data_IF_368483690183
#
_entry.id   IF_368483690183
#
_cell.length_a   1.000
_cell.length_b   1.000
_cell.length_c   1.000
_cell.angle_alpha   90.00
_cell.angle_beta   90.00
_cell.angle_gamma   90.00
#
_symmetry.space_group_name_H-M   'P 1'
#
loop_
_entity.id
_entity.type
_entity.pdbx_description
1 polymer ?
#
# COMPACT_ATOMS: atom_id res chain seq x y z
N UNK A 1 -12.97 26.14 -17.58
CA UNK A 1 -11.86 25.04 -18.80
C UNK A 1 -10.71 25.92 -19.47
N UNK A 2 -10.58 26.99 -19.57
CA UNK A 2 -9.07 26.88 -20.46
C UNK A 2 -7.95 27.30 -19.24
N UNK A 3 -8.60 28.11 -17.96
CA UNK A 3 -8.06 28.61 -16.97
C UNK A 3 -7.03 26.97 -16.18
N UNK A 4 -8.45 25.63 -16.11
CA UNK A 4 -7.73 24.58 -15.26
C UNK A 4 -6.89 23.61 -16.54
N UNK A 5 -7.09 23.87 -17.43
CA UNK A 5 -5.86 23.12 -18.06
C UNK A 5 -4.29 23.89 -18.32
N UNK A 6 -4.46 25.45 -18.39
CA UNK A 6 -2.96 25.93 -17.03
C UNK A 6 -2.70 25.69 -15.74
N UNK A 7 -3.60 25.36 -15.31
CA UNK A 7 -3.07 25.07 -13.85
C UNK A 7 -3.15 23.39 -13.65
N UNK A 8 -3.28 22.69 -14.89
CA UNK A 8 -2.78 21.63 -14.98
C UNK A 8 -2.02 20.90 -15.61
N UNK A 9 -1.24 22.03 -16.90
CA UNK A 9 -0.46 21.61 -17.85
C UNK A 9 0.94 22.62 -17.57
N UNK A 10 1.08 23.19 -16.57
CA UNK A 10 2.09 23.94 -16.28
C UNK A 10 3.32 23.33 -16.23
N UNK A 11 4.82 24.08 -16.88
CA UNK A 11 5.54 22.91 -17.37
C UNK A 11 6.56 22.91 -15.81
N UNK A 12 6.14 24.03 -15.19
CA UNK A 12 6.78 24.11 -13.81
C UNK A 12 6.12 22.55 -12.87
N UNK A 13 5.06 22.63 -12.54
CA UNK A 13 4.21 21.38 -11.90
C UNK A 13 4.77 19.96 -12.74
N UNK A 14 4.72 19.72 -13.68
CA UNK A 14 4.63 18.41 -14.58
C UNK A 14 6.31 18.22 -14.74
N UNK A 15 7.22 19.35 -14.63
CA UNK A 15 8.95 19.15 -14.09
C UNK A 15 8.75 18.72 -12.56
N UNK A 16 8.30 19.03 -11.76
CA UNK A 16 8.00 18.95 -10.06
C UNK A 16 7.30 17.48 -9.66
N UNK A 17 6.39 17.19 -10.72
CA UNK A 17 5.75 15.61 -10.70
C UNK A 17 7.28 14.68 -11.47
N UNK A 18 7.60 15.10 -12.73
CA UNK A 18 8.41 14.15 -13.23
C UNK A 18 9.59 13.97 -12.27
N UNK A 19 10.35 15.13 -11.36
CA UNK A 19 11.22 14.74 -10.69
C UNK A 19 11.08 13.61 -9.04
N UNK A 20 9.78 15.07 -8.87
CA UNK A 20 9.48 13.49 -7.26
C UNK A 20 9.33 12.36 -8.19
N UNK A 21 8.87 11.71 -8.99
CA UNK A 21 8.75 10.11 -9.21
C UNK A 21 10.01 9.71 -9.82
N UNK A 22 10.61 10.38 -10.62
CA UNK A 22 12.47 9.93 -10.88
C UNK A 22 12.57 9.72 -9.56
N UNK A 23 13.09 10.39 -8.62
CA UNK A 23 13.40 10.40 -7.32
C UNK A 23 13.23 9.63 -6.36
N UNK A 24 11.85 9.45 -6.63
CA UNK A 24 11.07 7.94 -5.83
C UNK A 24 11.72 6.81 -6.48
N UNK A 25 11.59 6.90 -7.82
CA UNK A 25 11.93 5.47 -8.11
C UNK A 25 13.27 4.85 -8.28
N UNK A 26 14.37 5.77 -7.77
CA UNK A 26 15.92 6.02 -7.91
C UNK A 26 15.77 5.19 -6.33
N UNK A 27 14.92 6.05 -5.49
CA UNK A 27 15.43 5.85 -4.36
C UNK A 27 14.93 3.93 -4.16
N UNK A 28 13.43 3.79 -4.33
CA UNK A 28 12.74 2.65 -4.51
C UNK A 28 13.64 1.28 -4.92
N UNK A 29 14.52 1.66 -6.02
CA UNK A 29 15.03 0.87 -6.83
C UNK A 29 16.74 0.59 -6.27
N UNK A 30 17.13 1.69 -5.27
CA UNK A 30 18.25 1.20 -4.29
C UNK A 30 17.53 0.52 -3.32
N UNK A 31 16.56 0.35 -3.04
CA UNK A 31 15.74 0.01 -1.56
C UNK A 31 15.93 -1.38 -1.87
N UNK A 32 15.15 -2.00 -3.08
CA UNK A 32 15.03 -3.17 -3.48
C UNK A 32 16.08 -4.01 -4.09
N UNK A 33 17.29 -3.41 -3.95
CA UNK A 33 18.43 -4.42 -4.23
C UNK A 33 19.46 -4.38 -3.36
N UNK A 34 19.31 -3.49 -2.16
CA UNK A 34 19.41 -3.85 -0.18
C UNK A 34 18.73 -5.00 0.18
N UNK A 35 17.48 -4.54 0.05
CA UNK A 35 15.97 -5.94 0.31
C UNK A 35 16.19 -6.97 -0.29
N UNK A 36 16.89 -7.20 -1.49
CA UNK A 36 16.89 -8.78 -2.23
C UNK A 36 18.91 -9.36 -1.63
N UNK A 37 19.55 -8.40 -1.58
CA UNK A 37 20.59 -8.64 -0.69
C UNK A 37 20.28 -9.26 0.88
N UNK A 38 19.91 -8.40 1.21
CA UNK A 38 19.69 -8.75 2.65
C UNK A 38 18.68 -10.21 3.04
N UNK A 39 17.68 -10.17 2.08
CA UNK A 39 17.07 -11.93 2.26
C UNK A 39 17.93 -12.51 1.52
N UNK A 40 18.99 -12.54 0.74
CA UNK A 40 19.72 -13.50 0.61
C UNK A 40 21.00 -13.73 1.40
N UNK A 41 21.06 -12.53 2.14
CA UNK A 41 21.99 -13.36 3.32
C UNK A 41 21.32 -13.99 4.49
N UNK A 42 20.49 -13.40 4.99
CA UNK A 42 19.17 -14.15 5.94
C UNK A 42 18.77 -15.87 5.61
N UNK A 43 18.82 -16.29 4.10
CA UNK A 43 18.59 -17.58 3.50
C UNK A 43 19.81 -18.07 4.06
N UNK A 44 21.10 -17.84 3.93
CA UNK A 44 22.35 -18.03 3.67
C UNK A 44 22.57 -18.55 5.48
N UNK A 45 22.48 -17.04 6.23
CA UNK A 45 22.50 -17.60 7.42
C UNK A 45 21.34 -18.53 8.43
N UNK A 46 20.37 -18.68 7.89
CA UNK A 46 19.07 -19.79 8.65
C UNK A 46 19.82 -21.12 7.72
N UNK A 47 20.21 -20.98 6.67
CA UNK A 47 20.90 -22.83 6.26
C UNK A 47 21.90 -23.18 7.01
N UNK A 48 23.08 -22.44 7.54
CA UNK A 48 24.22 -22.42 7.88
C UNK A 48 23.49 -22.52 9.25
N UNK A 49 22.85 -21.94 10.41
CA UNK A 49 21.90 -22.31 11.54
C UNK A 49 21.74 -23.66 11.68
N UNK A 50 20.76 -23.98 10.59
CA UNK A 50 19.96 -25.44 10.07
C UNK A 50 21.11 -26.50 10.44
N UNK A 51 22.16 -26.18 10.03
CA UNK A 51 22.83 -27.00 9.42
C UNK A 51 22.96 -27.72 7.91
N UNK A 52 22.08 -26.98 7.19
CA UNK A 52 21.99 -27.94 6.09
C UNK A 52 22.38 -26.99 4.92
N UNK A 53 22.18 -27.71 4.06
CA UNK A 53 22.84 -26.82 2.30
C UNK A 53 21.74 -25.45 1.82
N UNK A 54 21.93 -24.82 1.47
CA UNK A 54 20.95 -23.74 1.36
C UNK A 54 19.75 -24.00 0.07
N UNK A 55 20.11 -25.03 -0.74
CA UNK A 55 19.34 -25.69 -1.60
C UNK A 55 17.97 -26.35 -1.52
N UNK A 56 18.67 -27.18 0.08
CA UNK A 56 17.46 -28.49 1.31
C UNK A 56 16.69 -26.34 2.03
N UNK A 57 17.64 -26.10 2.04
CA UNK A 57 16.87 -24.40 2.59
C UNK A 57 15.49 -24.09 1.81
N UNK A 58 16.06 -23.73 0.69
CA UNK A 58 15.21 -23.16 -0.12
C UNK A 58 13.93 -24.17 -0.53
N UNK A 59 13.98 -25.68 -0.66
CA UNK A 59 13.32 -26.31 -0.76
C UNK A 59 11.89 -26.32 0.24
N UNK A 60 12.59 -26.58 1.46
CA UNK A 60 11.51 -26.34 2.55
C UNK A 60 10.89 -25.23 2.42
N UNK A 61 11.94 -23.86 2.39
CA UNK A 61 10.84 -22.75 2.43
C UNK A 61 9.71 -22.73 0.89
N UNK A 62 9.60 -23.26 -0.05
CA UNK A 62 9.09 -23.59 -0.88
C UNK A 62 7.93 -24.32 -0.77
N UNK A 63 7.98 -25.35 0.51
CA UNK A 63 7.37 -26.87 1.09
C UNK A 63 6.48 -26.21 1.97
N UNK A 64 6.95 -25.22 2.68
CA UNK A 64 6.44 -24.43 3.61
C UNK A 64 5.35 -22.87 3.55
N UNK A 65 5.53 -22.55 2.25
CA UNK A 65 5.01 -21.89 1.51
C UNK A 65 3.93 -22.43 0.52
N UNK A 66 3.90 -23.83 0.36
CA UNK A 66 3.03 -24.69 -0.45
C UNK A 66 1.79 -24.92 1.00
N UNK A 67 2.56 -25.61 1.89
CA UNK A 67 1.32 -25.86 3.16
C UNK A 67 0.32 -24.71 3.66
N UNK A 68 1.47 -23.68 3.89
CA UNK A 68 0.44 -22.51 4.14
C UNK A 68 -0.74 -22.21 3.33
N UNK A 69 -0.53 -22.35 1.81
CA UNK A 69 -1.79 -22.09 0.95
C UNK A 69 -2.44 -23.42 1.15
N UNK A 70 -2.51 -24.56 1.49
CA UNK A 70 -3.28 -25.34 1.00
C UNK A 70 -4.27 -26.26 2.74
N UNK A 71 -2.88 -25.90 3.72
CA UNK A 71 -4.31 -26.17 5.26
C UNK A 71 -3.79 -25.20 6.05
N UNK A 72 -2.19 -24.20 6.24
CA UNK A 72 -1.82 -23.84 7.32
C UNK A 72 -3.01 -22.38 7.89
N UNK A 73 -3.34 -21.77 6.39
CA UNK A 73 -4.35 -20.69 6.55
C UNK A 73 -5.47 -20.89 6.90
N UNK A 74 -6.09 -22.09 6.77
CA UNK A 74 -7.24 -22.68 6.72
C UNK A 74 -7.57 -23.40 8.40
N UNK A 75 -6.38 -23.32 8.97
CA UNK A 75 -6.20 -23.37 10.51
C UNK A 75 -6.15 -22.49 10.98
N UNK A 76 -5.50 -21.94 10.53
CA UNK A 76 -5.20 -20.55 11.17
C UNK A 76 -6.81 -19.62 11.23
N UNK A 77 -7.67 -19.76 10.28
CA UNK A 77 -8.49 -19.43 9.94
C UNK A 77 -9.92 -20.09 11.12
N UNK A 78 -9.65 -21.50 11.29
CA UNK A 78 -10.37 -22.39 12.14
C UNK A 78 -9.87 -21.88 14.19
N UNK A 79 -8.48 -21.39 13.99
CA UNK A 79 -8.18 -21.26 15.55
C UNK A 79 -8.76 -19.79 15.70
N UNK A 80 -8.88 -18.88 14.76
CA UNK A 80 -9.07 -17.25 15.36
C UNK A 80 -10.35 -17.72 15.66
N UNK A 81 -11.68 -18.21 14.72
CA UNK A 81 -12.93 -18.71 14.95
C UNK A 81 -13.34 -18.91 16.45
N UNK A 82 -12.52 -20.46 16.80
CA UNK A 82 -12.83 -21.28 18.02
C UNK A 82 -12.38 -19.95 19.30
N UNK A 83 -10.98 -19.76 19.12
CA UNK A 83 -10.45 -18.52 20.34
C UNK A 83 -11.54 -17.25 20.40
N UNK A 84 -12.12 -16.65 18.83
CA UNK A 84 -13.14 -15.86 19.48
C UNK A 84 -14.17 -16.01 20.27
N UNK A 85 -15.26 -17.51 19.83
CA UNK A 85 -16.02 -17.84 20.33
C UNK A 85 -15.86 -18.22 21.93
N UNK A 86 -15.12 -18.95 22.33
CA UNK A 86 -14.60 -19.04 23.77
C UNK A 86 -14.33 -17.74 24.29
N UNK A 87 -13.56 -17.27 23.95
CA UNK A 87 -13.50 -15.39 24.62
C UNK A 87 -14.92 -14.99 24.88
N UNK A 88 -15.83 -15.33 23.78
CA UNK A 88 -17.02 -14.45 23.41
C UNK A 88 -17.47 -14.78 24.70
N UNK A 89 -17.60 -16.34 24.85
CA UNK A 89 -18.66 -17.09 26.06
C UNK A 89 -18.28 -16.55 27.45
N UNK A 90 -17.10 -16.68 27.59
CA UNK A 90 -16.22 -16.71 28.74
C UNK A 90 -16.88 -15.34 29.12
N UNK A 91 -16.96 -13.83 28.12
CA UNK A 91 -17.30 -12.57 28.18
C UNK A 91 -18.72 -12.76 28.76
N UNK A 92 -19.53 -13.67 27.71
CA UNK A 92 -21.30 -13.36 28.39
C UNK A 92 -21.34 -14.04 30.25
N UNK A 93 -20.40 -14.96 30.22
CA UNK A 93 -20.38 -15.73 31.73
C UNK A 93 -20.18 -14.68 32.72
N UNK A 94 -19.17 -13.92 32.56
CA UNK A 94 -18.26 -13.11 33.42
C UNK A 94 -18.54 -11.61 33.61
N UNK A 95 -19.77 -10.99 32.92
CA UNK A 95 -20.34 -9.96 33.08
C UNK A 95 -19.53 -9.04 31.99
N UNK A 96 -18.49 -9.46 31.54
CA UNK A 96 -17.46 -8.44 31.07
C UNK A 96 -17.98 -7.12 30.34
N UNK A 97 -17.72 -6.31 29.56
CA UNK A 97 -17.93 -4.90 29.12
C UNK A 97 -18.77 -5.87 27.58
N UNK A 98 -20.15 -5.39 27.24
CA UNK A 98 -20.98 -5.70 26.25
C UNK A 98 -20.44 -5.66 24.80
N UNK A 99 -19.37 -4.82 24.95
CA UNK A 99 -18.55 -4.23 23.84
C UNK A 99 -17.18 -5.69 23.12
N UNK A 100 -16.28 -5.55 24.34
CA UNK A 100 -15.60 -7.14 24.07
C UNK A 100 -16.55 -8.15 23.09
N UNK A 101 -17.59 -8.77 24.08
CA UNK A 101 -18.01 -9.54 23.21
C UNK A 101 -18.69 -9.38 22.00
N UNK A 102 -18.98 -8.29 22.24
CA UNK A 102 -19.96 -8.05 20.48
C UNK A 102 -18.74 -7.91 19.59
N UNK A 103 -17.60 -7.26 19.77
CA UNK A 103 -16.61 -6.90 19.19
C UNK A 103 -15.76 -8.63 18.42
N UNK A 104 -15.71 -9.25 19.67
CA UNK A 104 -15.48 -10.77 19.63
C UNK A 104 -16.18 -12.15 18.38
N UNK A 105 -17.73 -12.01 18.96
CA UNK A 105 -18.88 -12.05 17.52
C UNK A 105 -18.47 -11.46 16.55
N UNK A 106 -17.88 -10.17 16.38
CA UNK A 106 -18.11 -9.41 14.82
C UNK A 106 -16.68 -10.06 14.27
N UNK A 107 -15.70 -10.41 14.83
CA UNK A 107 -14.15 -10.99 14.71
C UNK A 107 -14.51 -12.72 13.99
N UNK A 108 -15.37 -13.74 14.68
CA UNK A 108 -15.67 -14.12 15.01
C UNK A 108 -16.49 -14.83 13.06
N UNK A 109 -17.67 -13.71 12.66
CA UNK A 109 -18.26 -13.36 11.93
C UNK A 109 -17.23 -13.07 10.62
N UNK A 110 -16.54 -12.02 10.69
CA UNK A 110 -15.61 -11.21 9.83
C UNK A 110 -14.70 -12.65 9.35
N UNK A 111 -13.95 -13.53 9.93
CA UNK A 111 -12.97 -14.59 9.58
C UNK A 111 -13.74 -15.84 8.78
N UNK A 112 -15.09 -15.91 9.44
CA UNK A 112 -16.19 -17.27 8.36
C UNK A 112 -16.11 -16.63 7.31
N UNK A 113 -16.58 -15.50 6.75
CA UNK A 113 -16.29 -15.25 5.50
C UNK A 113 -14.85 -15.53 4.63
N UNK A 114 -13.81 -15.78 5.03
CA UNK A 114 -12.90 -15.98 4.02
C UNK A 114 -12.46 -17.42 3.84
N UNK A 115 -13.28 -18.39 4.15
CA UNK A 115 -13.17 -19.70 4.22
C UNK A 115 -13.04 -20.09 2.69
N UNK A 116 -13.96 -19.42 1.72
CA UNK A 116 -13.96 -19.81 0.60
C UNK A 116 -13.27 -19.00 -0.09
N UNK A 117 -11.90 -17.61 0.44
CA UNK A 117 -10.98 -17.82 -0.30
C UNK A 117 -10.12 -18.26 -0.90
N UNK A 118 -9.88 -18.20 -2.27
CA UNK A 118 -8.90 -19.39 -3.02
C UNK A 118 -7.65 -18.79 -2.63
N UNK A 119 -6.68 -19.75 -1.93
CA UNK A 119 -5.40 -18.60 -2.15
C UNK A 119 -4.44 -18.99 -3.50
N UNK A 120 -3.56 -18.84 -3.87
CA UNK A 120 -2.71 -18.76 -4.56
C UNK A 120 -0.96 -18.29 -4.81
N UNK A 121 -0.50 -19.53 -5.25
CA UNK A 121 1.11 -19.05 -4.72
C UNK A 121 1.06 -17.83 -6.20
N UNK A 122 2.27 -16.31 -5.40
CA UNK A 122 2.97 -15.66 -6.28
C UNK A 122 4.38 -15.03 -5.31
N UNK A 123 4.57 -13.99 -5.80
CA UNK A 123 5.89 -13.42 -5.63
C UNK A 123 5.36 -12.55 -3.99
N UNK A 124 6.11 -13.18 -3.58
CA UNK A 124 5.54 -12.28 -2.11
C UNK A 124 6.45 -11.11 -1.51
N UNK A 125 7.93 -10.96 -2.45
CA UNK A 125 8.98 -9.72 -1.93
C UNK A 125 8.95 -8.60 -2.74
N UNK A 126 8.42 -8.54 -3.83
CA UNK A 126 8.00 -7.32 -4.31
C UNK A 126 6.60 -6.99 -3.49
N UNK A 127 5.67 -7.34 -3.16
CA UNK A 127 4.65 -6.88 -2.24
C UNK A 127 5.30 -6.05 -1.01
N UNK A 128 6.24 -6.99 -0.05
CA UNK A 128 6.35 -6.44 1.09
C UNK A 128 7.44 -5.77 0.75
N UNK A 129 8.15 -5.21 -0.47
CA UNK A 129 9.12 -4.42 -0.73
C UNK A 129 8.27 -2.93 -0.56
N UNK A 130 7.26 -2.95 -1.79
CA UNK A 130 6.26 -1.57 -2.25
C UNK A 130 5.70 -1.25 -0.85
N UNK A 131 5.19 -2.22 0.12
CA UNK A 131 4.53 -2.37 1.57
C UNK A 131 5.74 -1.83 2.73
N UNK A 132 6.55 -1.54 2.67
CA UNK A 132 7.86 -1.44 3.74
C UNK A 132 8.69 -0.32 3.45
N UNK A 133 8.14 0.59 1.80
CA UNK A 133 8.71 1.51 1.61
C UNK A 133 8.19 2.62 2.33
N UNK A 134 8.84 3.73 3.19
CA UNK A 134 8.29 5.13 3.68
C UNK A 134 8.33 6.08 3.08
N UNK A 135 9.55 5.97 1.97
CA UNK A 135 9.30 7.30 1.49
C UNK A 135 8.83 7.86 0.57
N UNK A 136 8.17 6.84 -0.20
CA UNK A 136 6.74 7.58 -1.05
C UNK A 136 5.73 7.78 -0.12
N UNK A 137 5.40 7.31 1.08
CA UNK A 137 4.90 8.19 1.96
C UNK A 137 4.71 9.56 2.07
N UNK A 138 6.25 10.01 2.42
CA UNK A 138 7.14 11.37 2.60
C UNK A 138 6.79 12.13 1.68
N UNK A 139 7.08 11.87 -0.08
CA UNK A 139 7.08 12.47 -1.05
C UNK A 139 5.21 12.68 -1.30
N UNK A 140 4.81 11.59 -0.40
CA UNK A 140 2.96 12.36 -1.42
C UNK A 140 2.59 12.86 0.01
N UNK A 141 2.97 13.28 1.05
CA UNK A 141 3.04 14.24 1.92
C UNK A 141 3.60 15.44 1.59
N UNK A 142 4.79 15.60 1.39
CA UNK A 142 5.20 16.85 0.72
C UNK A 142 4.76 17.50 -0.35
N UNK A 143 4.48 16.73 -1.81
CA UNK A 143 4.00 17.01 -2.94
C UNK A 143 2.67 18.01 -2.92
N UNK A 144 1.79 17.77 -2.06
CA UNK A 144 0.64 18.98 -2.30
C UNK A 144 0.92 19.99 -1.87
N UNK A 145 1.72 19.95 -0.85
CA UNK A 145 2.96 21.68 -0.31
C UNK A 145 3.23 21.76 -1.15
N UNK A 146 4.06 21.09 -1.41
CA UNK A 146 4.87 22.47 -2.64
C UNK A 146 3.73 22.88 -4.44
N UNK A 147 2.55 21.82 -4.73
CA UNK A 147 1.10 21.99 -5.43
C UNK A 147 1.33 23.59 -4.92
N UNK A 148 0.62 23.61 -3.58
CA UNK A 148 0.33 24.78 -3.06
C UNK A 148 0.98 25.37 -3.31
N UNK A 149 2.02 25.95 -3.10
CA UNK A 149 3.42 27.08 -2.61
C UNK A 149 3.39 27.39 -4.26
N UNK A 150 3.49 26.88 -5.32
CA UNK A 150 3.64 27.17 -6.56
C UNK A 150 2.34 27.60 -6.95
N UNK A 151 1.11 27.06 -6.99
CA UNK A 151 -0.32 27.90 -7.28
C UNK A 151 -0.47 29.42 -6.56
N UNK A 152 0.04 29.29 -5.60
CA UNK A 152 0.01 30.80 -4.43
C UNK A 152 0.88 31.71 -5.08
N UNK A 153 2.13 31.56 -5.40
CA UNK A 153 3.17 32.30 -5.87
C UNK A 153 2.50 33.57 -7.50
N UNK A 154 1.89 32.45 -7.67
CA UNK A 154 1.05 32.99 -8.89
C UNK A 154 0.22 34.40 -8.53
N UNK A 155 -0.29 34.32 -7.24
CA UNK A 155 -1.24 35.32 -6.41
C UNK A 155 -1.04 36.50 -6.46
N UNK A 156 0.50 36.72 -5.96
CA UNK A 156 1.24 37.60 -5.84
C UNK A 156 1.68 38.68 -6.79
N UNK A 157 1.86 37.73 -8.30
CA UNK A 157 2.54 38.13 -9.01
C UNK A 157 0.77 39.70 -9.63
N UNK A 158 1.81 40.56 -10.95
CA UNK A 158 0.73 41.56 -11.41
C UNK A 158 -0.49 40.69 -11.99
N UNK A 159 -0.63 39.78 -12.33
CA UNK A 159 -1.97 38.93 -13.20
C UNK A 159 -2.55 38.35 -11.50
N UNK A 160 -2.02 38.52 -10.98
CA UNK A 160 -2.88 37.87 -9.03
C UNK A 160 -3.71 39.40 -9.01
N UNK A 161 -3.42 40.38 -9.33
CA UNK A 161 -3.67 41.90 -8.98
C UNK A 161 -4.62 42.25 -9.85
N UNK A 162 -4.95 41.92 -11.56
CA UNK A 162 -5.77 41.87 -12.58
C UNK A 162 -6.99 40.67 -12.29
N UNK A 163 -6.69 39.86 -11.77
CA UNK A 163 -7.86 38.56 -11.16
C UNK A 163 -8.57 39.42 -10.39
N UNK A 164 -8.19 40.37 -9.24
CA UNK A 164 -8.78 41.15 -7.94
C UNK A 164 -9.72 42.16 -8.43
N UNK A 165 -9.30 42.54 -9.76
CA UNK A 165 -10.49 43.39 -10.26
C UNK A 165 -11.67 43.03 -10.63
N UNK A 166 -11.73 41.50 -11.18
CA UNK A 166 -13.43 41.12 -11.88
C UNK A 166 -13.87 40.54 -11.74
N UNK A 167 -15.29 41.16 -11.60
CA UNK A 167 -16.92 40.36 -10.59
C UNK A 167 -17.05 39.29 -10.68
N UNK A 168 -16.62 38.52 -11.41
CA UNK A 168 -16.64 37.02 -11.37
C UNK A 168 -15.16 36.05 -10.58
N UNK A 169 -14.07 36.96 -10.47
CA UNK A 169 -12.97 36.86 -10.17
C UNK A 169 -12.42 35.65 -9.04
N UNK A 170 -12.73 35.69 -7.68
CA UNK A 170 -12.39 35.21 -5.84
C UNK A 170 -12.73 34.12 -6.08
N UNK A 171 -14.16 33.38 -5.67
CA UNK A 171 -14.53 31.87 -5.21
C UNK A 171 -14.32 30.96 -6.19
N UNK A 172 -14.40 31.37 -7.26
CA UNK A 172 -14.78 30.18 -8.37
C UNK A 172 -13.07 30.05 -9.26
N UNK A 173 -12.34 31.01 -8.82
CA UNK A 173 -10.67 30.78 -8.98
C UNK A 173 -10.39 29.94 -7.99
N UNK A 174 -10.51 30.53 -6.68
CA UNK A 174 -10.26 29.66 -5.63
C UNK A 174 -10.79 27.90 -5.94
N UNK A 175 -11.81 27.46 -5.94
CA UNK A 175 -12.65 26.19 -6.48
C UNK A 175 -11.82 25.52 -7.58
N UNK A 176 -11.40 26.13 -8.33
CA UNK A 176 -10.64 25.38 -9.56
C UNK A 176 -9.12 25.25 -9.33
N UNK A 177 -8.57 26.48 -8.46
CA UNK A 177 -7.50 25.61 -7.94
C UNK A 177 -7.61 24.30 -6.94
N UNK A 178 -8.41 24.65 -6.08
CA UNK A 178 -8.72 23.23 -5.03
C UNK A 178 -8.58 22.12 -5.97
N UNK A 179 -9.26 21.77 -6.85
CA UNK A 179 -9.84 21.54 -8.01
C UNK A 179 -8.72 20.62 -8.59
N UNK A 180 -7.91 22.07 -9.09
CA UNK A 180 -6.53 21.34 -9.76
C UNK A 180 -5.42 20.76 -9.31
N UNK A 181 -5.40 21.01 -7.84
CA UNK A 181 -4.34 20.38 -6.58
C UNK A 181 -5.06 19.34 -6.48
N UNK A 182 -5.97 18.72 -6.56
CA UNK A 182 -6.67 17.29 -5.95
C UNK A 182 -6.76 16.11 -7.53
N UNK A 183 -6.61 16.99 -8.26
CA UNK A 183 -6.35 16.12 -9.86
C UNK A 183 -4.86 15.95 -9.56
N UNK A 184 -4.04 16.93 -9.35
CA UNK A 184 -2.34 16.67 -9.61
C UNK A 184 -2.22 15.28 -8.71
N UNK A 185 -3.10 15.81 -7.34
CA UNK A 185 -2.53 14.80 -6.42
C UNK A 185 -2.86 13.42 -6.35
N UNK A 186 -4.25 13.38 -6.63
CA UNK A 186 -4.79 11.79 -7.54
C UNK A 186 -3.52 11.33 -8.37
N UNK A 187 -3.12 12.40 -9.50
CA UNK A 187 -2.08 11.82 -10.61
C UNK A 187 -0.79 11.60 -9.68
N UNK A 188 -0.66 12.26 -8.93
CA UNK A 188 0.67 12.02 -8.44
C UNK A 188 0.99 10.40 -7.11
N UNK A 189 -0.45 10.16 -6.37
CA UNK A 189 -0.73 8.96 -5.90
C UNK A 189 -0.45 7.70 -6.90
N UNK A 190 -0.88 8.03 -8.28
CA UNK A 190 -1.05 7.09 -9.40
C UNK A 190 0.53 6.60 -9.78
N UNK A 191 0.97 7.70 -10.02
CA UNK A 191 2.41 7.68 -10.54
C UNK A 191 3.44 7.24 -9.54
N UNK A 192 3.38 7.61 -8.27
CA UNK A 192 4.06 7.07 -7.24
C UNK A 192 4.16 5.68 -7.43
N UNK A 193 2.91 4.97 -6.61
CA UNK A 193 2.50 4.06 -5.57
C UNK A 193 2.54 2.98 -7.47
N UNK A 194 2.13 3.50 -8.34
CA UNK A 194 2.31 2.59 -9.83
C UNK A 194 3.48 2.13 -10.10
N UNK A 195 4.54 3.03 -10.57
CA UNK A 195 5.95 3.34 -10.65
C UNK A 195 6.15 2.21 -9.60
N UNK A 196 6.01 1.87 -8.43
CA UNK A 196 6.99 1.41 -7.85
C UNK A 196 6.35 -0.68 -7.62
N UNK A 197 5.15 -0.68 -7.67
CA UNK A 197 4.56 -1.65 -7.87
C UNK A 197 4.95 -2.16 -9.32
N UNK A 198 4.68 -1.45 -10.43
CA UNK A 198 5.31 -2.09 -11.73
C UNK A 198 7.40 -2.09 -11.91
N UNK A 199 7.89 -1.08 -10.96
CA UNK A 199 9.48 -2.03 -10.65
C UNK A 199 9.17 -2.87 -10.02
N UNK A 200 8.95 -2.95 -8.69
CA UNK A 200 9.12 -4.27 -8.24
C UNK A 200 8.18 -5.46 -8.85
N UNK A 201 7.62 -5.74 -9.70
CA UNK A 201 6.48 -6.95 -10.56
C UNK A 201 7.92 -6.87 -11.71
N UNK A 202 8.38 -6.01 -12.24
CA UNK A 202 9.77 -6.50 -13.35
C UNK A 202 11.05 -6.76 -12.12
N UNK A 203 11.26 -6.31 -11.18
CA UNK A 203 12.90 -6.84 -10.38
C UNK A 203 12.67 -7.74 -9.83
N UNK A 204 11.47 -8.46 -8.85
CA UNK A 204 11.32 -9.59 -8.50
C UNK A 204 10.43 -10.46 -9.24
N UNK A 205 9.32 -10.18 -9.65
CA UNK A 205 8.82 -11.35 -10.84
C UNK A 205 7.50 -10.87 -10.19
N UNK A 206 6.31 -11.28 -11.05
CA UNK A 206 4.97 -10.98 -11.04
C UNK A 206 4.14 -11.77 -9.98
N UNK A 207 4.19 -10.06 -9.01
CA UNK A 207 2.89 -10.34 -7.82
C UNK A 207 1.39 -11.16 -7.99
N UNK A 208 1.16 -11.03 -8.72
CA UNK A 208 -0.05 -11.82 -9.00
C UNK A 208 -1.26 -10.50 -8.53
N UNK A 209 -1.67 -9.07 -8.65
CA UNK A 209 -2.26 -8.09 -8.00
C UNK A 209 -3.71 -8.33 -7.71
N UNK A 210 -4.13 -9.84 -8.60
CA UNK A 210 -5.58 -10.03 -8.65
C UNK A 210 -5.43 -11.66 -7.62
N UNK A 211 -4.86 -12.24 -6.95
CA UNK A 211 -4.57 -12.69 -5.77
C UNK A 211 -4.96 -12.17 -4.63
N UNK A 212 -5.54 -12.85 -3.69
CA UNK A 212 -6.25 -12.48 -2.48
C UNK A 212 -5.33 -12.71 -1.59
N UNK A 213 -5.36 -11.01 -1.43
CA UNK A 213 -4.27 -10.33 0.32
C UNK A 213 -4.12 -11.75 1.06
N UNK A 214 -4.67 -12.61 1.12
CA UNK A 214 -3.90 -13.47 2.28
C UNK A 214 -3.35 -14.80 1.96
N UNK A 215 -3.15 -14.54 0.50
CA UNK A 215 -2.51 -15.13 0.14
C UNK A 215 -0.69 -14.94 0.63
N UNK A 216 -0.71 -13.69 0.56
CA UNK A 216 0.67 -13.12 1.45
C UNK A 216 0.71 -13.13 3.33
N UNK A 217 1.72 -14.15 3.76
CA UNK A 217 1.47 -14.99 5.00
C UNK A 217 1.91 -13.39 5.62
N UNK A 218 2.10 -12.36 5.38
CA UNK A 218 2.53 -11.36 6.86
C UNK A 218 0.94 -10.50 6.23
N UNK A 219 0.36 -11.33 5.73
CA UNK A 219 -1.25 -10.46 5.66
C UNK A 219 -2.59 -11.38 6.35
N UNK A 220 -1.65 -12.90 6.52
CA UNK A 220 -2.18 -13.59 7.18
C UNK A 220 -4.09 -12.94 7.81
N UNK A 221 -3.68 -11.97 9.11
CA UNK A 221 -4.84 -11.59 9.65
C UNK A 221 -5.67 -10.05 9.35
N UNK A 222 -5.69 -10.23 7.76
CA UNK A 222 -6.73 -9.11 7.03
C UNK A 222 -7.65 -9.84 7.26
N UNK A 223 -8.69 -9.23 8.12
CA UNK A 223 -10.12 -9.62 8.05
C UNK A 223 -11.04 -9.82 6.41
N UNK A 224 -10.54 -8.36 5.48
CA UNK A 224 -11.19 -7.47 4.37
C UNK A 224 -11.00 -8.66 3.20
N UNK A 225 -12.08 -8.95 2.74
CA UNK A 225 -12.23 -9.69 1.49
C UNK A 225 -11.78 -8.85 0.22
N UNK A 226 -10.09 -8.32 0.26
CA UNK A 226 -9.16 -7.64 -0.65
C UNK A 226 -8.59 -8.65 -1.62
N UNK A 227 -7.98 -8.01 -3.02
CA UNK A 227 -6.94 -9.08 -3.42
C UNK A 227 -5.79 -7.53 -3.49
N UNK A 228 -4.27 -8.53 -3.68
CA UNK A 228 -3.14 -7.47 -3.50
C UNK A 228 -2.93 -6.23 -3.70
N UNK A 229 -3.65 -5.77 -5.38
CA UNK A 229 -3.80 -4.69 -5.76
C UNK A 229 -4.83 -3.97 -5.73
N UNK A 230 -6.19 -3.80 -4.85
CA UNK A 230 -6.98 -3.48 -3.90
C UNK A 230 -6.49 -2.83 -2.28
N UNK A 231 -5.19 -3.42 -2.11
CA UNK A 231 -4.98 -3.12 -0.68
C UNK A 231 -3.76 -1.61 -1.34
#
# INVERSE_FOLDING_TARGET
>A
MAELRRLLCSPRQLITLLMLTVINLALFSGYCRTAKEEQAANAIYQAEFLLQRPADYEKQAEEAEQTYLTTGYYEYLSYVEEQSERQSILGKLSKNSSFVTRNLEKTAKDYKKLHDVKLTKGENRGIRAVMDYRVTDLLLLIAPLLLVLELSGDADTAIGALTRTTKRGRVPLCCMRILAITLLNIANVLVLYGGNILYAGKFFGNPGLQRAIQSVPDFQSCAARITVGGY
#
